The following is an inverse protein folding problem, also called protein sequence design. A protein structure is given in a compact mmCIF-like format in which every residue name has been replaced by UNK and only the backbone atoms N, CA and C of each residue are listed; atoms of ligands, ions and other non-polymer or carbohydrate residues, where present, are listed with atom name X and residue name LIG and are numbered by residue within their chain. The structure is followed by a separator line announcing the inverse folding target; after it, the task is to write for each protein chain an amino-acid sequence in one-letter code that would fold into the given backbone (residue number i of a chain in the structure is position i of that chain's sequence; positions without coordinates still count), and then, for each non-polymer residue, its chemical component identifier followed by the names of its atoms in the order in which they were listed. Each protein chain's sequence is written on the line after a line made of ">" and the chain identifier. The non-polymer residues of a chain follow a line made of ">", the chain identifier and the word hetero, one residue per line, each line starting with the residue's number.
data_IF_321579364387
#
_entry.id   IF_321579364387
#
_cell.length_a   1.000
_cell.length_b   1.000
_cell.length_c   1.000
_cell.angle_alpha   90.00
_cell.angle_beta   90.00
_cell.angle_gamma   90.00
#
_symmetry.space_group_name_H-M   'P 1'
#
loop_
_entity.id
_entity.type
_entity.pdbx_description
1 polymer ?
#
# COMPACT_ATOMS: atom_id res chain seq x y z
N UNK A 1 6.60 -2.01 -2.20
CA UNK A 1 5.67 -2.05 -3.08
C UNK A 1 6.06 -3.59 -3.49
N UNK A 2 4.45 -3.85 -3.74
CA UNK A 2 4.49 -5.65 -4.00
C UNK A 2 4.68 -5.56 -5.30
N UNK A 3 5.41 -6.45 -5.90
CA UNK A 3 5.73 -6.97 -7.42
C UNK A 3 4.01 -7.26 -7.68
N UNK A 4 4.18 -7.08 -9.20
CA UNK A 4 2.68 -7.16 -9.82
C UNK A 4 2.51 -8.76 -9.75
N UNK A 5 1.22 -9.23 -9.83
CA UNK A 5 1.02 -10.82 -10.09
C UNK A 5 1.85 -10.93 -11.63
N UNK A 6 1.68 -12.21 -11.98
CA UNK A 6 1.66 -13.16 -13.27
C UNK A 6 0.80 -12.82 -14.60
N UNK A 7 0.11 -12.98 -13.64
CA UNK A 7 -1.26 -13.16 -14.81
C UNK A 7 -2.42 -11.78 -14.57
N UNK A 8 -2.01 -11.20 -13.60
CA UNK A 8 -3.39 -10.29 -12.49
C UNK A 8 -2.93 -8.68 -12.59
N UNK A 9 -1.38 -8.87 -12.38
CA UNK A 9 -0.58 -7.35 -12.51
C UNK A 9 -0.54 -6.81 -10.98
N UNK A 10 -0.95 -5.89 -11.00
CA UNK A 10 -1.77 -4.82 -9.57
C UNK A 10 -2.79 -5.27 -8.86
N UNK A 11 -3.66 -6.04 -9.41
CA UNK A 11 -4.81 -6.40 -9.27
C UNK A 11 -4.84 -7.46 -7.73
N UNK A 12 -5.24 -7.45 -6.65
CA UNK A 12 -5.40 -7.98 -5.40
C UNK A 12 -5.99 -8.98 -6.11
N UNK A 13 -5.72 -10.59 -6.03
CA UNK A 13 -6.38 -11.23 -5.87
C UNK A 13 -6.55 -12.10 -4.78
N UNK A 14 -7.37 -13.08 -4.75
CA UNK A 14 -8.10 -13.46 -2.83
C UNK A 14 -8.02 -15.10 -3.63
N UNK A 15 -8.36 -15.69 -4.71
CA UNK A 15 -8.58 -17.04 -4.96
C UNK A 15 -7.98 -17.67 -5.46
N UNK A 16 -6.98 -17.12 -6.33
CA UNK A 16 -6.08 -18.12 -6.99
C UNK A 16 -5.03 -18.91 -6.23
N UNK A 17 -4.34 -20.56 -6.93
CA UNK A 17 -3.40 -21.22 -6.30
C UNK A 17 -2.01 -20.33 -6.07
N UNK A 18 -1.79 -19.08 -6.70
CA UNK A 18 -0.57 -18.44 -6.95
C UNK A 18 -0.55 -17.82 -5.35
N UNK A 19 -1.24 -18.15 -4.48
CA UNK A 19 -1.18 -17.28 -3.26
C UNK A 19 0.42 -17.80 -2.39
N UNK A 20 0.89 -18.68 -3.29
CA UNK A 20 1.92 -19.59 -2.32
C UNK A 20 3.42 -18.75 -2.80
N UNK A 21 3.68 -17.93 -3.80
CA UNK A 21 4.38 -17.27 -4.22
C UNK A 21 5.10 -16.04 -3.90
N UNK A 22 4.39 -15.98 -2.58
CA UNK A 22 4.82 -14.47 -1.62
C UNK A 22 4.78 -13.50 -2.64
N UNK A 23 3.66 -13.16 -3.49
CA UNK A 23 3.68 -11.59 -3.77
C UNK A 23 3.33 -10.56 -3.42
N UNK A 24 2.48 -10.85 -2.04
CA UNK A 24 2.56 -9.98 -0.67
C UNK A 24 2.31 -10.77 0.41
N UNK A 25 3.13 -10.24 1.79
CA UNK A 25 3.00 -10.72 2.83
C UNK A 25 1.59 -11.15 3.66
N UNK A 26 0.60 -9.96 3.33
CA UNK A 26 -1.08 -10.25 3.51
C UNK A 26 -1.40 -11.27 2.64
N UNK A 27 -1.27 -11.57 1.12
CA UNK A 27 -1.73 -12.49 0.84
C UNK A 27 -1.43 -13.57 1.26
N UNK A 28 0.29 -14.31 1.44
CA UNK A 28 0.64 -15.24 1.93
C UNK A 28 -0.25 -15.81 3.16
N UNK A 29 -0.16 -15.20 3.89
CA UNK A 29 -1.13 -15.47 5.44
C UNK A 29 -2.38 -15.48 5.18
N UNK A 30 -3.17 -14.17 4.17
CA UNK A 30 -4.71 -15.55 4.04
C UNK A 30 -4.48 -16.49 3.11
N UNK A 31 -4.03 -16.91 2.15
CA UNK A 31 -3.27 -18.13 1.86
C UNK A 31 -3.09 -19.48 2.77
N UNK A 32 -2.06 -19.06 3.66
CA UNK A 32 -2.04 -19.95 5.00
C UNK A 32 -2.89 -20.33 5.77
N UNK A 33 -3.68 -19.13 6.22
CA UNK A 33 -5.14 -19.40 7.22
C UNK A 33 -6.34 -19.99 5.93
N UNK A 34 -6.19 -20.08 5.28
CA UNK A 34 -7.49 -20.81 4.74
C UNK A 34 -7.67 -21.74 3.90
N UNK A 35 -6.06 -22.27 3.54
CA UNK A 35 -5.44 -23.15 2.60
C UNK A 35 -5.54 -24.72 3.70
N UNK A 36 -4.40 -24.09 4.62
CA UNK A 36 -4.35 -25.33 5.73
C UNK A 36 -4.84 -25.00 7.09
N UNK A 37 -4.95 -24.09 8.03
CA UNK A 37 -5.03 -23.77 9.29
C UNK A 37 -6.43 -23.75 9.44
N UNK A 38 -7.44 -23.38 8.40
CA UNK A 38 -8.76 -23.58 8.12
C UNK A 38 -9.01 -25.16 8.40
N UNK A 39 -8.21 -25.78 6.87
CA UNK A 39 -8.51 -27.37 6.58
C UNK A 39 -8.50 -28.43 8.06
N UNK A 40 -7.27 -27.99 8.28
CA UNK A 40 -6.87 -28.82 9.12
C UNK A 40 -7.47 -28.97 10.64
N UNK A 41 -7.99 -27.67 11.19
CA UNK A 41 -8.91 -27.38 12.02
C UNK A 41 -10.33 -28.01 11.74
N UNK A 42 -10.70 -27.81 10.44
CA UNK A 42 -12.01 -28.67 9.99
C UNK A 42 -11.71 -30.20 10.43
N UNK A 43 -10.41 -30.78 9.72
CA UNK A 43 -10.13 -32.07 9.79
C UNK A 43 -10.30 -32.55 11.03
N UNK A 44 -9.63 -31.87 11.82
CA UNK A 44 -9.25 -32.02 13.22
C UNK A 44 -10.29 -32.32 14.25
N UNK A 45 -11.56 -31.48 13.63
CA UNK A 45 -13.12 -31.23 14.63
C UNK A 45 -13.48 -32.42 13.57
N UNK A 46 -13.59 -33.08 12.25
CA UNK A 46 -14.16 -33.98 12.02
C UNK A 46 -13.90 -35.36 12.73
N UNK A 47 -12.67 -35.38 12.92
CA UNK A 47 -11.93 -37.06 13.38
C UNK A 47 -11.89 -36.77 14.91
N UNK A 48 -12.40 -35.86 15.34
CA UNK A 48 -12.53 -35.96 17.07
C UNK A 48 -11.03 -35.50 17.72
N UNK A 49 -10.30 -35.06 17.33
CA UNK A 49 -8.67 -34.52 17.17
C UNK A 49 -8.30 -33.08 18.36
N UNK A 50 -8.70 -33.18 19.45
CA UNK A 50 -8.79 -32.13 20.22
C UNK A 50 -7.67 -31.48 20.02
N UNK A 51 -6.21 -32.26 19.47
CA UNK A 51 -5.42 -31.28 19.50
C UNK A 51 -5.25 -30.58 17.78
N UNK A 52 -5.18 -31.23 16.93
CA UNK A 52 -5.47 -30.78 15.79
C UNK A 52 -6.53 -29.73 15.82
N UNK A 53 -7.83 -29.41 16.59
CA UNK A 53 -8.76 -28.66 16.33
C UNK A 53 -8.26 -27.49 17.23
N UNK A 54 -7.47 -27.57 18.16
CA UNK A 54 -7.19 -26.72 19.15
C UNK A 54 -5.76 -25.93 18.79
N UNK A 55 -4.36 -26.98 19.03
CA UNK A 55 -3.32 -26.17 19.21
C UNK A 55 -2.83 -26.40 17.77
N UNK A 56 -3.02 -27.21 16.71
CA UNK A 56 -2.66 -27.12 15.49
C UNK A 56 -3.60 -27.04 14.15
N UNK A 57 -4.65 -25.77 15.06
CA UNK A 57 -5.46 -25.23 13.64
C UNK A 57 -6.14 -23.78 14.67
N UNK A 58 -6.59 -23.78 15.49
CA UNK A 58 -7.78 -22.68 15.99
C UNK A 58 -6.66 -21.79 16.30
N UNK A 59 -5.57 -22.36 17.11
CA UNK A 59 -4.44 -21.46 17.40
C UNK A 59 -3.62 -20.67 16.47
N UNK A 60 -3.48 -21.43 15.68
CA UNK A 60 -2.99 -20.73 13.90
C UNK A 60 -3.73 -19.71 13.18
N UNK A 61 -5.03 -20.08 13.35
CA UNK A 61 -5.80 -19.32 13.09
C UNK A 61 -6.48 -18.23 13.47
N UNK A 62 -6.40 -17.83 14.79
CA UNK A 62 -5.99 -16.63 15.69
C UNK A 62 -4.71 -15.84 14.89
N UNK A 63 -3.91 -16.64 15.29
CA UNK A 63 -2.62 -15.83 14.63
C UNK A 63 -2.62 -14.91 13.59
N UNK A 64 -2.73 -15.89 12.53
CA UNK A 64 -2.67 -15.54 11.43
C UNK A 64 -3.82 -14.46 11.47
N UNK A 65 -5.03 -14.19 11.62
CA UNK A 65 -5.64 -13.12 11.85
C UNK A 65 -4.81 -11.79 12.73
N UNK A 66 -4.69 -11.89 13.90
CA UNK A 66 -3.64 -10.59 14.17
C UNK A 66 -2.74 -10.15 13.84
N UNK A 67 -1.89 -11.39 12.58
CA UNK A 67 -0.94 -10.82 11.81
C UNK A 67 -1.83 -10.32 10.81
N UNK A 68 -2.81 -10.75 10.19
CA UNK A 68 -3.37 -9.61 8.93
C UNK A 68 -4.02 -8.33 9.42
N UNK A 69 -4.26 -8.28 10.46
CA UNK A 69 -5.00 -7.03 11.11
C UNK A 69 -3.44 -6.29 11.06
N UNK A 70 -2.36 -6.58 12.36
CA UNK A 70 -1.26 -5.89 11.97
C UNK A 70 -1.03 -5.28 10.88
N UNK A 71 -1.21 -6.24 9.85
CA UNK A 71 -0.32 -5.77 8.40
C UNK A 71 -1.21 -4.78 7.85
N UNK A 72 -2.42 -4.89 7.79
CA UNK A 72 -3.26 -3.75 7.26
C UNK A 72 -3.40 -2.34 7.85
N UNK A 73 -2.98 -2.17 9.69
CA UNK A 73 -2.47 -1.18 10.32
C UNK A 73 -1.11 -0.63 9.52
N UNK A 74 -0.14 -1.37 9.59
CA UNK A 74 1.64 -0.57 9.23
C UNK A 74 0.84 -0.34 7.47
N UNK A 75 -0.21 -1.25 6.52
CA UNK A 75 -0.41 -0.27 5.16
C UNK A 75 -1.07 1.06 5.10
N UNK A 76 -2.08 0.84 6.21
CA UNK A 76 -2.91 2.25 6.21
C UNK A 76 -2.04 3.43 6.73
N UNK A 77 -1.04 3.10 8.06
CA UNK A 77 -0.08 4.10 8.56
C UNK A 77 0.78 4.26 7.07
N UNK A 78 1.57 3.75 6.53
CA UNK A 78 2.69 3.86 5.46
C UNK A 78 1.88 4.96 4.30
N UNK A 79 0.25 4.61 3.95
CA UNK A 79 -0.35 5.30 3.23
C UNK A 79 -0.61 6.67 4.21
N UNK A 80 -0.77 7.40 4.66
CA UNK A 80 -0.64 8.39 5.84
C UNK A 80 0.58 9.04 5.65
N UNK A 81 1.26 8.49 5.89
CA UNK A 81 3.09 8.85 5.89
C UNK A 81 3.77 9.23 4.29
N UNK A 82 3.20 8.00 3.28
CA UNK A 82 3.35 8.42 1.84
C UNK A 82 2.31 9.66 1.38
N UNK A 83 1.14 9.87 1.88
CA UNK A 83 0.78 11.31 1.97
C UNK A 83 1.10 12.74 2.28
N UNK A 84 2.40 12.49 2.62
CA UNK A 84 3.17 14.01 3.03
C UNK A 84 3.25 14.43 1.30
N UNK A 85 1.88 15.69 1.92
CA UNK A 85 1.90 16.71 0.90
C UNK A 85 2.63 16.49 -0.42
N UNK A 86 2.29 15.99 -1.42
CA UNK A 86 2.63 16.01 -3.00
C UNK A 86 2.52 17.72 -3.29
N UNK A 87 2.50 18.43 -3.15
CA UNK A 87 2.45 20.09 -2.93
C UNK A 87 3.94 20.37 -3.22
N UNK A 88 3.76 20.57 -4.99
CA UNK A 88 5.22 20.54 -5.34
C UNK A 88 6.15 21.78 -4.74
N UNK A 89 7.35 21.49 -4.31
CA UNK A 89 8.22 22.38 -3.21
C UNK A 89 8.42 23.52 -4.76
N UNK A 90 8.48 24.35 -3.45
CA UNK A 90 8.39 25.99 -3.95
C UNK A 90 9.59 25.81 -5.20
N UNK A 91 10.72 25.36 -5.39
CA UNK A 91 11.50 24.91 -6.12
C UNK A 91 11.27 24.48 -7.57
N UNK A 92 10.31 23.31 -7.68
CA UNK A 92 9.48 22.33 -8.45
C UNK A 92 8.58 23.57 -9.22
N UNK A 93 8.19 24.43 -8.78
CA UNK A 93 7.37 25.10 -9.16
C UNK A 93 7.85 26.35 -10.23
N UNK A 94 8.89 27.18 -9.38
CA UNK A 94 9.51 27.60 -10.26
C UNK A 94 10.03 27.01 -11.43
N UNK A 95 10.96 25.83 -10.98
CA UNK A 95 11.28 24.94 -12.40
C UNK A 95 9.99 25.17 -13.82
N UNK A 96 9.01 24.79 -12.94
CA UNK A 96 8.03 24.59 -13.71
C UNK A 96 7.62 25.97 -14.99
N UNK A 97 7.69 26.92 -13.94
CA UNK A 97 7.55 28.71 -14.46
C UNK A 97 8.59 28.80 -15.84
N UNK A 98 9.69 27.93 -15.63
CA UNK A 98 11.11 28.72 -16.13
C UNK A 98 10.72 27.78 -17.63
N UNK A 99 10.39 26.61 -17.40
CA UNK A 99 9.88 25.54 -18.72
C UNK A 99 8.84 25.80 -19.45
N UNK A 100 7.98 26.66 -19.03
CA UNK A 100 6.81 27.27 -19.31
C UNK A 100 7.71 28.45 -20.74
N UNK A 101 8.08 29.25 -20.06
CA UNK A 101 8.60 30.56 -20.32
C UNK A 101 10.09 30.02 -21.73
N UNK A 102 10.77 29.29 -21.19
CA UNK A 102 11.32 28.31 -22.22
C UNK A 102 10.50 27.77 -23.37
N UNK A 103 9.60 27.56 -23.38
CA UNK A 103 8.29 26.96 -24.25
C UNK A 103 8.06 28.03 -25.16
N UNK A 104 7.92 28.92 -24.51
CA UNK A 104 7.07 30.50 -25.34
C UNK A 104 5.50 30.26 -25.11
N UNK A 105 5.38 29.56 -23.80
CA UNK A 105 3.60 29.38 -23.50
C UNK A 105 3.34 30.20 -22.05
N UNK A 106 4.22 31.18 -22.39
CA UNK A 106 3.76 32.49 -21.22
C UNK A 106 4.77 33.51 -21.75
N UNK A 107 4.50 34.91 -21.27
CA UNK A 107 5.39 36.12 -21.44
C UNK A 107 6.02 36.44 -20.43
N UNK A 108 7.42 37.12 -20.64
CA UNK A 108 8.46 37.85 -19.82
C UNK A 108 7.44 38.12 -18.34
N UNK A 109 6.26 39.04 -18.83
CA UNK A 109 6.03 39.57 -17.79
C UNK A 109 4.53 38.74 -16.70
N UNK A 110 4.33 37.56 -17.73
CA UNK A 110 3.30 36.64 -16.79
C UNK A 110 4.17 35.73 -15.99
N UNK A 111 5.25 35.54 -16.56
CA UNK A 111 6.71 35.21 -15.98
C UNK A 111 6.89 35.18 -14.30
N UNK A 112 7.16 37.31 -14.57
CA UNK A 112 7.50 37.69 -13.39
C UNK A 112 6.28 37.69 -12.15
N UNK A 113 4.88 38.13 -12.44
CA UNK A 113 3.75 38.02 -11.58
C UNK A 113 3.88 36.92 -10.82
N UNK A 114 3.75 35.37 -11.87
CA UNK A 114 3.60 34.19 -11.14
C UNK A 114 5.09 33.86 -10.02
N UNK A 115 6.04 34.28 -10.82
CA UNK A 115 7.01 34.30 -10.17
C UNK A 115 7.05 34.81 -8.22
N UNK A 116 6.41 35.75 -8.18
CA UNK A 116 6.26 36.81 -7.18
C UNK A 116 5.32 36.00 -6.62
N UNK A 117 4.49 35.52 -7.32
CA UNK A 117 2.93 35.34 -6.18
C UNK A 117 3.59 33.52 -5.74
N UNK A 118 4.54 32.83 -5.96
CA UNK A 118 4.78 31.64 -5.84
C UNK A 118 5.84 31.79 -4.58
N UNK A 119 6.68 33.05 -4.55
CA UNK A 119 7.82 33.40 -3.64
C UNK A 119 6.92 33.84 -2.37
N UNK A 120 5.69 35.33 -2.47
CA UNK A 120 5.24 35.76 -1.75
C UNK A 120 3.97 34.59 -0.98
N UNK A 121 3.63 33.42 -1.52
CA UNK A 121 2.75 32.70 -0.85
C UNK A 121 3.93 31.69 -0.27
N UNK A 122 5.08 31.41 -0.11
CA UNK A 122 6.05 30.23 0.22
C UNK A 122 6.55 31.38 1.93
N UNK A 123 6.30 32.51 1.71
CA UNK A 123 6.93 34.01 2.80
C UNK A 123 5.78 33.77 3.69
N UNK A 124 4.78 33.93 3.19
CA UNK A 124 3.47 33.89 4.10
C UNK A 124 2.98 32.54 4.92
N UNK A 125 3.71 31.21 4.63
CA UNK A 125 3.57 30.13 5.20
C UNK A 125 4.17 29.28 5.93
N UNK A 126 5.50 30.54 6.44
CA UNK A 126 6.15 30.69 7.12
C UNK A 126 6.07 31.28 8.51
#
# INVERSE_FOLDING_TARGET
>A
NRPPHPLSGNQLVIDSQLLYEDTSHIERLLFKMKKYDYARTIKGAYHQNPAYTHWYGNAELKMDLIDIKAEAGRLKKGRAQGAVSNKPTVEEELKTLEKKLARGAISDMEYQAEKKKVLDDFINRK
#
